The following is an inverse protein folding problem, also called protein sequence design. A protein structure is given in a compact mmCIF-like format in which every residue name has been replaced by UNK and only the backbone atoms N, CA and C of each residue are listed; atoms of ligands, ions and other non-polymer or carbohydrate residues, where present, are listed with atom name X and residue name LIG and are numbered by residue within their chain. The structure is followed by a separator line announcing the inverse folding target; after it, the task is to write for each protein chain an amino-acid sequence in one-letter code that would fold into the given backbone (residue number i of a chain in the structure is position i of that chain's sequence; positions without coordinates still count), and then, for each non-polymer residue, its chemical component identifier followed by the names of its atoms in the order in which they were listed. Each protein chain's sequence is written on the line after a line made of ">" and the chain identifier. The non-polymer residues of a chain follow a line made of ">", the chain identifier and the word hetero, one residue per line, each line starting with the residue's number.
data_IF_806612810941
#
_entry.id   IF_806612810941
#
_cell.length_a   1.000
_cell.length_b   1.000
_cell.length_c   1.000
_cell.angle_alpha   90.00
_cell.angle_beta   90.00
_cell.angle_gamma   90.00
#
_symmetry.space_group_name_H-M   'P 1'
#
loop_
_entity.id
_entity.type
_entity.pdbx_description
1 polymer ?
#
# COMPACT_ATOMS: atom_id res chain seq x y z
N UNK A 1 -12.22 -5.42 25.77
CA UNK A 1 -12.55 -5.19 24.59
C UNK A 1 -12.72 -6.27 23.45
N UNK A 2 -13.50 -6.00 22.77
CA UNK A 2 -14.31 -7.24 21.24
C UNK A 2 -13.34 -7.43 20.59
N UNK A 3 -13.36 -8.65 20.07
CA UNK A 3 -12.23 -9.26 19.27
C UNK A 3 -12.20 -8.15 18.04
N UNK A 4 -12.87 -7.91 17.09
CA UNK A 4 -13.27 -6.64 16.49
C UNK A 4 -12.06 -5.37 16.33
N UNK A 5 -12.16 -5.30 17.19
CA UNK A 5 -11.31 -3.94 18.33
C UNK A 5 -9.76 -4.63 18.07
N UNK A 6 -9.72 -5.34 18.86
CA UNK A 6 -8.26 -6.41 19.10
C UNK A 6 -7.32 -6.90 17.46
N UNK A 7 -8.47 -7.29 16.66
CA UNK A 7 -8.03 -7.45 15.10
C UNK A 7 -7.68 -6.57 14.02
N UNK A 8 -8.68 -5.29 14.21
CA UNK A 8 -7.76 -3.91 13.71
C UNK A 8 -7.17 -3.31 14.11
N UNK A 9 -6.88 -3.22 15.40
CA UNK A 9 -5.33 -2.92 15.86
C UNK A 9 -4.29 -3.46 15.79
N UNK A 10 -4.02 -4.72 15.54
CA UNK A 10 -3.26 -5.91 15.22
C UNK A 10 -2.75 -5.57 13.86
N UNK A 11 -4.04 -5.48 12.84
CA UNK A 11 -3.45 -5.32 11.69
C UNK A 11 -2.84 -4.01 11.14
N UNK A 12 -3.47 -3.09 12.15
CA UNK A 12 -2.72 -1.45 11.58
C UNK A 12 -1.30 -1.63 12.31
N UNK A 13 -1.26 -1.51 13.43
CA UNK A 13 0.31 -2.34 14.25
C UNK A 13 1.03 -3.26 13.64
N UNK A 14 0.45 -4.23 12.93
CA UNK A 14 2.07 -5.28 12.39
C UNK A 14 1.95 -4.57 11.24
N UNK A 15 1.39 -3.94 10.13
CA UNK A 15 1.66 -3.37 8.73
C UNK A 15 2.56 -1.74 9.07
N UNK A 16 2.02 -1.80 9.96
CA UNK A 16 3.44 -0.16 10.20
C UNK A 16 4.45 -0.97 10.88
N UNK A 17 4.11 -1.99 11.53
CA UNK A 17 5.85 -2.29 12.05
C UNK A 17 6.69 -2.76 10.76
N UNK A 18 5.86 -3.70 9.71
CA UNK A 18 6.46 -3.79 8.69
C UNK A 18 6.92 -2.85 7.81
N UNK A 19 6.38 -1.83 7.38
CA UNK A 19 6.98 -0.64 6.86
C UNK A 19 8.09 0.07 7.80
N UNK A 20 7.90 -0.13 8.52
CA UNK A 20 8.92 0.91 9.63
C UNK A 20 10.50 -0.19 9.31
N UNK A 21 10.39 -1.57 9.76
CA UNK A 21 11.51 -2.41 9.55
C UNK A 21 11.94 -2.02 8.53
N UNK A 22 11.30 -2.18 7.39
CA UNK A 22 11.64 -2.50 5.60
C UNK A 22 12.46 -1.41 6.05
N UNK A 23 12.05 0.10 6.16
CA UNK A 23 12.49 1.08 5.87
C UNK A 23 13.83 1.44 6.62
N UNK A 24 14.16 0.87 7.93
CA UNK A 24 15.27 0.34 8.70
C UNK A 24 16.62 -0.12 7.89
N UNK A 25 15.80 -1.06 7.15
CA UNK A 25 16.51 -2.64 6.97
C UNK A 25 17.15 -2.24 5.44
N UNK A 26 16.49 -1.19 4.25
CA UNK A 26 16.75 -0.80 3.40
C UNK A 26 17.16 1.10 3.27
N UNK A 27 17.61 1.40 4.19
CA UNK A 27 18.00 2.85 4.00
C UNK A 27 18.55 3.32 3.12
N UNK A 28 18.97 3.97 2.38
CA UNK A 28 19.09 4.64 0.89
C UNK A 28 20.62 5.49 1.11
N UNK A 29 21.89 4.89 0.80
CA UNK A 29 23.15 5.28 1.29
C UNK A 29 23.93 6.49 0.17
N UNK A 30 22.83 6.17 -1.17
CA UNK A 30 22.99 6.85 -2.16
C UNK A 30 22.00 7.85 -2.70
N UNK A 31 21.83 9.02 -3.19
CA UNK A 31 20.68 9.68 -4.19
C UNK A 31 20.02 8.80 -5.41
N UNK A 32 20.47 8.49 -6.04
CA UNK A 32 20.63 7.12 -7.06
C UNK A 32 19.54 5.73 -6.37
N UNK A 33 20.01 5.53 -4.74
CA UNK A 33 19.24 4.55 -4.31
C UNK A 33 17.54 4.74 -4.05
N UNK A 34 17.93 6.20 -3.82
CA UNK A 34 16.67 7.22 -2.98
C UNK A 34 15.78 7.22 -4.36
N UNK A 35 16.17 8.09 -5.25
CA UNK A 35 15.05 8.48 -6.71
C UNK A 35 15.23 7.04 -7.78
N UNK A 36 15.82 6.33 -8.01
CA UNK A 36 15.72 5.29 -8.76
C UNK A 36 15.92 3.96 -8.63
N UNK A 37 16.18 3.80 -6.97
CA UNK A 37 16.43 2.72 -6.92
C UNK A 37 17.83 1.61 -7.34
N UNK A 38 18.82 2.67 -7.41
CA UNK A 38 19.49 1.78 -8.56
C UNK A 38 19.52 1.44 -10.01
N UNK A 39 18.46 2.11 -10.71
CA UNK A 39 17.77 1.19 -11.87
C UNK A 39 17.87 -0.10 -11.62
N UNK A 40 17.75 -1.32 -11.13
CA UNK A 40 17.87 -2.33 -10.30
C UNK A 40 16.53 -3.16 -10.33
N UNK A 41 15.73 -2.30 -10.79
CA UNK A 41 14.21 -2.95 -10.60
C UNK A 41 13.42 -3.56 -11.28
N UNK A 42 12.92 -4.18 -12.28
CA UNK A 42 12.36 -4.52 -12.88
C UNK A 42 11.16 -4.35 -13.58
N UNK A 43 11.28 -3.90 -14.97
CA UNK A 43 9.71 -3.25 -15.57
C UNK A 43 8.44 -3.39 -14.51
N UNK A 44 8.25 -5.50 -14.83
CA UNK A 44 7.01 -5.46 -14.31
C UNK A 44 6.59 -4.96 -12.83
N UNK A 45 8.06 -5.29 -12.13
CA UNK A 45 7.50 -5.06 -10.47
C UNK A 45 7.41 -3.05 -10.05
N UNK A 46 7.77 -2.81 -11.48
CA UNK A 46 7.82 -1.21 -11.27
C UNK A 46 6.34 -0.92 -11.86
N UNK A 47 5.79 -1.48 -13.04
CA UNK A 47 4.39 -1.72 -13.13
C UNK A 47 3.95 -2.08 -12.24
N UNK A 48 3.51 -2.95 -11.32
CA UNK A 48 2.45 -3.41 -10.27
C UNK A 48 3.28 -2.36 -8.88
N UNK A 49 3.91 -1.39 -8.74
CA UNK A 49 4.34 -0.69 -7.56
C UNK A 49 3.40 0.77 -8.45
N UNK A 50 3.25 1.34 -9.42
CA UNK A 50 2.52 2.35 -10.33
C UNK A 50 1.10 1.76 -9.73
N UNK A 51 0.65 0.51 -10.63
CA UNK A 51 -0.94 0.43 -10.00
C UNK A 51 -1.05 0.35 -8.58
N UNK A 52 -0.10 -0.32 -7.36
CA UNK A 52 -0.88 -0.11 -6.03
C UNK A 52 -0.77 1.66 -5.94
N UNK A 53 0.38 2.49 -6.05
CA UNK A 53 0.27 3.84 -6.01
C UNK A 53 -1.06 4.40 -6.36
N UNK A 54 -1.59 4.12 -7.65
CA UNK A 54 -3.14 4.26 -8.10
C UNK A 54 -3.92 3.87 -6.87
N UNK A 55 -3.84 2.72 -6.34
CA UNK A 55 -5.16 2.66 -5.39
C UNK A 55 -5.06 3.19 -4.33
N UNK A 56 -5.83 4.09 -3.90
CA UNK A 56 -5.95 4.44 -2.62
C UNK A 56 -6.99 3.20 -1.81
N UNK A 57 -6.82 3.59 -0.63
CA UNK A 57 -8.39 3.12 0.22
C UNK A 57 -9.68 3.85 0.00
N UNK A 58 -9.52 5.17 -0.32
CA UNK A 58 -10.34 6.33 -0.78
C UNK A 58 -11.19 5.73 -1.94
N UNK A 59 -10.28 5.85 -2.50
CA UNK A 59 -11.19 4.96 -4.20
C UNK A 59 -11.16 3.47 -3.96
N UNK A 60 -10.76 2.64 -3.53
CA UNK A 60 -11.69 0.69 -3.22
C UNK A 60 -12.80 1.58 -2.73
N UNK A 61 -12.96 2.16 -1.21
CA UNK A 61 -14.38 2.07 -0.67
C UNK A 61 -15.34 3.14 -1.24
N UNK A 62 -14.86 3.80 -2.15
CA UNK A 62 -15.24 5.07 -3.14
C UNK A 62 -16.28 4.08 -3.89
N UNK A 63 -15.81 3.06 -4.89
CA UNK A 63 -16.21 2.80 -5.99
C UNK A 63 -17.21 1.31 -5.31
N UNK A 64 -16.72 0.24 -4.26
CA UNK A 64 -17.88 -0.22 -3.42
C UNK A 64 -19.13 0.52 -3.08
N UNK A 65 -19.13 1.50 -2.45
CA UNK A 65 -20.05 2.55 -2.10
C UNK A 65 -20.93 3.15 -3.52
N UNK A 66 -19.95 3.28 -3.97
CA UNK A 66 -20.89 3.88 -5.38
C UNK A 66 -21.32 2.70 -6.25
N UNK A 67 -21.14 1.32 -6.58
CA UNK A 67 -21.59 0.12 -6.55
C UNK A 67 -22.81 -0.55 -6.28
N UNK A 68 -22.66 0.08 -4.69
CA UNK A 68 -23.71 -0.49 -3.73
C UNK A 68 -24.87 0.18 -3.74
N UNK A 69 -24.40 1.66 -4.57
CA UNK A 69 -25.91 2.47 -4.58
C UNK A 69 -26.51 2.48 -5.66
N UNK A 70 -25.73 2.53 -6.81
CA UNK A 70 -25.52 2.80 -8.70
C UNK A 70 -25.94 1.70 -8.98
N UNK A 71 -25.28 0.05 -8.71
CA UNK A 71 -25.01 -1.26 -9.46
C UNK A 71 -24.32 -1.18 -10.02
N UNK A 72 -23.84 -2.43 -10.39
CA UNK A 72 -22.65 -2.52 -11.91
C UNK A 72 -22.56 -1.47 -13.28
N UNK A 73 -23.60 -0.83 -13.78
CA UNK A 73 -23.51 -0.10 -14.41
C UNK A 73 -23.99 1.57 -14.46
N UNK A 74 -23.91 1.58 -13.08
CA UNK A 74 -24.50 2.64 -12.57
C UNK A 74 -23.83 4.06 -12.17
#
# INVERSE_FOLDING_TARGET
>A
MDAQFLVSLALIGVTFALYIGIAIYNKARATSDFYVAGRGVPPVFNGMAIGADWMSAASFIGLAGTVMILGYDG
#
